data_IF_911153459184
#
_entry.id   IF_911153459184
#
_cell.length_a   1.000
_cell.length_b   1.000
_cell.length_c   1.000
_cell.angle_alpha   90.00
_cell.angle_beta   90.00
_cell.angle_gamma   90.00
#
_symmetry.space_group_name_H-M   'P 1'
#
loop_
_entity.id
_entity.type
_entity.pdbx_description
1 polymer ?
#
# COMPACT_ATOMS: atom_id res chain seq x y z
N UNK A 1 12.78 -16.48 4.86
CA UNK A 1 12.12 -17.00 4.76
C UNK A 1 10.82 -16.70 5.88
N UNK A 2 10.76 -17.05 6.87
CA UNK A 2 9.95 -16.36 7.53
C UNK A 2 9.03 -15.19 7.79
N UNK A 3 9.82 -14.67 7.89
CA UNK A 3 9.61 -13.40 7.57
C UNK A 3 8.87 -12.72 6.32
N UNK A 4 9.40 -13.12 5.24
CA UNK A 4 9.17 -13.32 3.78
C UNK A 4 7.91 -13.25 3.42
N UNK A 5 7.80 -14.63 4.32
CA UNK A 5 6.23 -15.25 4.14
C UNK A 5 5.61 -14.43 4.57
N UNK A 6 5.63 -13.53 6.08
CA UNK A 6 4.82 -12.99 6.84
C UNK A 6 4.10 -12.03 5.96
N UNK A 7 5.29 -10.97 5.37
CA UNK A 7 5.25 -10.07 4.23
C UNK A 7 4.01 -10.42 2.68
N UNK A 8 4.43 -11.58 2.53
CA UNK A 8 3.60 -11.93 1.67
C UNK A 8 1.50 -12.49 1.70
N UNK A 9 2.06 -12.90 3.16
CA UNK A 9 0.41 -12.85 3.70
C UNK A 9 -0.82 -12.23 2.83
N UNK A 10 -0.80 -11.12 3.27
CA UNK A 10 -1.97 -10.28 2.38
C UNK A 10 -2.20 -10.34 1.08
N UNK A 11 -1.13 -10.96 0.22
CA UNK A 11 -1.27 -11.51 -1.59
C UNK A 11 -2.30 -13.02 -1.27
N UNK A 12 -1.84 -13.88 -0.33
CA UNK A 12 -2.71 -15.36 -0.61
C UNK A 12 -3.89 -15.49 0.16
N UNK A 13 -3.98 -14.19 1.23
CA UNK A 13 -5.16 -14.41 2.15
C UNK A 13 -6.12 -13.43 1.19
N UNK A 14 -7.40 -13.90 1.25
CA UNK A 14 -8.93 -13.33 1.00
C UNK A 14 -8.74 -12.05 1.83
N UNK A 15 -8.82 -10.73 0.80
CA UNK A 15 -9.04 -9.46 1.39
C UNK A 15 -10.27 -9.62 2.90
N UNK A 16 -11.20 -10.22 2.51
CA UNK A 16 -12.44 -10.42 3.85
C UNK A 16 -11.59 -10.94 4.95
N UNK A 17 -10.68 -11.97 4.88
CA UNK A 17 -9.93 -12.74 5.97
C UNK A 17 -9.14 -11.78 6.39
N UNK A 18 -8.56 -10.98 5.56
CA UNK A 18 -7.85 -9.64 6.30
C UNK A 18 -8.31 -8.66 7.12
N UNK A 19 -9.35 -8.21 6.51
CA UNK A 19 -10.09 -7.36 7.20
C UNK A 19 -11.01 -8.02 8.30
N UNK A 20 -11.13 -9.30 8.86
CA UNK A 20 -11.45 -9.96 9.79
C UNK A 20 -10.53 -9.79 10.98
N UNK A 21 -9.28 -10.56 10.39
CA UNK A 21 -8.11 -10.39 11.10
C UNK A 21 -7.81 -9.30 11.81
N UNK A 22 -7.75 -7.84 10.94
CA UNK A 22 -7.77 -6.52 11.53
C UNK A 22 -8.50 -5.96 12.13
N UNK A 23 -10.07 -6.18 12.37
CA UNK A 23 -10.82 -6.09 13.03
C UNK A 23 -10.87 -7.08 14.50
N UNK A 24 -10.61 -8.46 14.38
CA UNK A 24 -10.21 -8.45 15.92
C UNK A 24 -9.30 -8.12 16.39
N UNK A 25 -8.16 -7.86 15.61
CA UNK A 25 -6.76 -7.51 16.29
C UNK A 25 -6.65 -6.32 17.22
N UNK A 26 -7.49 -5.42 16.19
CA UNK A 26 -7.33 -3.66 15.97
C UNK A 26 -8.78 -3.02 16.42
N UNK A 27 -9.73 -4.11 16.50
CA UNK A 27 -11.25 -3.66 16.54
C UNK A 27 -11.39 -3.12 18.42
N UNK A 28 -12.06 -2.02 18.57
CA UNK A 28 -12.47 -1.79 20.16
C UNK A 28 -12.34 -3.14 20.36
N UNK A 29 -12.38 -4.25 20.66
CA UNK A 29 -13.10 -5.42 21.52
C UNK A 29 -11.20 -6.14 21.17
N UNK A 30 -10.38 -5.68 20.62
CA UNK A 30 -8.85 -5.87 19.82
C UNK A 30 -7.91 -6.01 21.41
N UNK A 31 -7.31 -6.73 21.56
CA UNK A 31 -5.83 -6.73 22.08
C UNK A 31 -5.05 -5.21 21.56
N UNK A 32 -5.27 -5.69 20.36
CA UNK A 32 -4.18 -4.04 19.80
C UNK A 32 -4.97 -3.11 20.02
N UNK A 33 -5.88 -3.25 19.59
CA UNK A 33 -7.19 -1.98 19.10
C UNK A 33 -7.43 -1.38 20.96
N UNK A 34 -7.67 -1.74 22.11
CA UNK A 34 -7.49 -1.50 23.48
C UNK A 34 -5.99 -1.31 23.67
N UNK A 35 -4.93 -1.66 23.02
CA UNK A 35 -3.72 -0.61 23.81
C UNK A 35 -3.61 0.23 23.11
N UNK A 36 -4.20 0.36 21.76
CA UNK A 36 -4.20 1.90 20.93
C UNK A 36 -4.80 2.88 21.71
N UNK A 37 -6.11 2.37 22.09
CA UNK A 37 -7.36 3.64 22.59
C UNK A 37 -6.32 4.00 24.33
N UNK A 38 -5.97 2.96 24.89
CA UNK A 38 -5.51 3.30 26.34
C UNK A 38 -4.23 3.97 26.29
N UNK A 39 -3.27 4.18 25.34
CA UNK A 39 -2.25 4.60 25.14
C UNK A 39 -1.81 5.77 24.62
N UNK A 40 -2.42 5.74 23.06
CA UNK A 40 -2.55 6.56 22.61
C UNK A 40 -4.23 7.31 22.55
N UNK A 41 -5.10 6.82 22.75
CA UNK A 41 -6.07 7.40 22.38
C UNK A 41 -6.90 7.44 21.17
N UNK A 42 -6.65 6.47 20.18
CA UNK A 42 -6.86 6.24 18.51
C UNK A 42 -7.45 4.42 18.39
N UNK A 43 -8.76 4.98 17.67
CA UNK A 43 -9.70 4.21 17.22
C UNK A 43 -9.38 3.85 15.71
N UNK A 44 -9.02 3.22 15.28
CA UNK A 44 -8.74 2.61 13.63
C UNK A 44 -9.84 1.85 13.10
N UNK A 45 -10.64 1.02 13.99
CA UNK A 45 -11.95 0.45 13.22
C UNK A 45 -12.91 1.55 13.31
N UNK A 46 -13.74 1.90 11.73
CA UNK A 46 -14.84 2.17 11.47
C UNK A 46 -14.36 3.70 11.21
N UNK A 47 -12.29 3.80 10.83
CA UNK A 47 -12.63 5.22 10.65
C UNK A 47 -11.55 5.46 9.51
N UNK A 48 -11.66 6.35 8.79
CA UNK A 48 -10.64 6.73 7.44
C UNK A 48 -9.29 6.00 7.35
N UNK A 49 -8.43 5.93 8.97
CA UNK A 49 -7.43 6.03 9.05
C UNK A 49 -7.30 4.22 9.02
N UNK A 50 -8.29 3.66 9.60
CA UNK A 50 -8.55 2.18 9.44
C UNK A 50 -8.79 1.97 8.11
N UNK A 51 -9.30 2.09 7.20
CA UNK A 51 -9.48 2.37 5.90
C UNK A 51 -8.33 2.05 5.51
N UNK A 52 -7.46 3.47 4.87
CA UNK A 52 -6.00 3.65 4.79
C UNK A 52 -4.95 2.45 5.18
N UNK A 53 -5.13 2.36 6.31
CA UNK A 53 -4.61 0.76 7.05
C UNK A 53 -4.79 -0.36 6.38
N UNK A 54 -5.65 -0.78 6.26
CA UNK A 54 -6.25 -1.90 5.37
C UNK A 54 -6.38 -2.20 3.80
N UNK A 55 -5.70 -0.65 3.06
CA UNK A 55 -5.76 -0.60 1.91
C UNK A 55 -4.14 -0.95 1.60
N UNK A 56 -3.36 -0.28 2.79
CA UNK A 56 -1.81 -0.62 2.76
C UNK A 56 -1.54 -1.85 3.40
N UNK A 57 -2.06 -2.04 4.00
CA UNK A 57 -1.47 -3.75 4.41
C UNK A 57 -1.94 -4.37 3.08
N UNK A 58 -2.97 -4.30 2.36
CA UNK A 58 -2.90 -4.91 0.89
C UNK A 58 -2.29 -5.22 -0.40
N UNK A 59 -2.04 -3.29 0.10
CA UNK A 59 -0.79 -2.99 -0.94
C UNK A 59 0.79 -3.04 -0.53
N UNK A 60 1.04 -3.82 0.43
CA UNK A 60 2.30 -3.73 1.22
C UNK A 60 3.27 -4.96 0.69
N UNK A 61 2.46 -6.02 0.17
CA UNK A 61 3.57 -7.59 -0.44
C UNK A 61 3.90 -6.66 -2.01
N UNK A 62 3.37 -5.92 -3.01
CA UNK A 62 3.62 -5.34 -4.05
C UNK A 62 4.47 -4.21 -3.65
N UNK A 63 4.87 -3.19 -1.93
CA UNK A 63 5.75 -2.48 -2.57
C UNK A 63 7.13 -3.21 -1.77
N UNK A 64 6.92 -3.81 -1.43
CA UNK A 64 8.32 -4.90 -1.00
C UNK A 64 9.09 -5.74 -2.08
N UNK A 65 8.51 -6.08 -2.52
CA UNK A 65 8.50 -6.69 -3.63
C UNK A 65 9.89 -5.84 -4.66
N UNK A 66 8.69 -4.78 -5.17
CA UNK A 66 9.52 -3.59 -6.04
C UNK A 66 10.25 -2.86 -5.39
N UNK A 67 10.41 -2.43 -3.71
CA UNK A 67 11.61 -2.29 -3.07
C UNK A 67 12.58 -2.96 -2.75
N UNK A 68 12.57 -4.43 -2.83
CA UNK A 68 13.64 -5.56 -3.00
C UNK A 68 14.34 -5.39 -4.86
N UNK A 69 13.48 -5.48 -5.82
CA UNK A 69 14.28 -5.36 -7.14
C UNK A 69 14.86 -4.25 -7.19
N UNK A 70 14.44 -2.88 -6.57
CA UNK A 70 15.20 -1.43 -6.78
C UNK A 70 16.63 -1.69 -6.39
N UNK A 71 16.59 -2.20 -4.46
CA UNK A 71 17.75 -2.13 -4.02
C UNK A 71 18.82 -3.62 -4.40
N UNK A 72 18.26 -4.29 -5.40
CA UNK A 72 19.23 -5.66 -5.92
C UNK A 72 20.01 -5.15 -6.98
N UNK A 73 19.26 -4.41 -7.52
CA UNK A 73 20.37 -3.72 -9.01
C UNK A 73 21.43 -3.03 -8.45
N UNK A 74 21.49 -2.09 -7.52
CA UNK A 74 22.75 -1.37 -7.06
C UNK A 74 24.03 -2.23 -6.79
N UNK A 75 25.33 -2.28 -7.43
CA UNK A 75 26.13 -2.45 -7.32
C UNK A 75 26.75 -2.76 -5.61
N UNK A 76 27.31 -3.38 -5.34
CA UNK A 76 27.73 -3.96 -3.76
C UNK A 76 28.74 -3.10 -3.76
N UNK A 77 29.90 -2.72 -4.56
CA UNK A 77 31.02 -1.66 -4.54
C UNK A 77 30.98 -0.28 -3.83
N UNK A 78 29.39 0.12 -4.35
CA UNK A 78 29.29 1.11 -3.67
C UNK A 78 29.15 1.39 -2.81
N UNK A 79 28.73 0.52 -1.26
CA UNK A 79 28.61 0.37 -0.13
C UNK A 79 29.70 -0.22 0.32
N UNK A 80 30.96 -0.83 -0.65
CA UNK A 80 31.81 -1.35 0.28
C UNK A 80 32.73 -0.27 0.16
N UNK A 81 33.02 1.19 -0.73
CA UNK A 81 33.48 2.42 -0.44
C UNK A 81 33.37 2.86 0.43
N UNK A 82 31.74 2.93 1.01
CA UNK A 82 31.79 3.56 2.35
C UNK A 82 32.68 2.69 3.66
N UNK A 83 32.97 2.04 3.04
CA UNK A 83 33.00 1.09 4.53
C UNK A 83 34.94 1.64 4.86
N UNK A 84 35.35 1.52 3.59
CA UNK A 84 36.90 2.33 3.11
C UNK A 84 37.38 3.34 3.92
N UNK A 85 35.97 4.22 3.92
CA UNK A 85 36.23 5.44 4.36
C UNK A 85 35.79 5.61 5.68
N UNK A 86 35.61 4.47 6.71
CA UNK A 86 35.04 4.33 7.93
C UNK A 86 33.99 4.89 8.33
N UNK A 87 32.81 4.60 7.13
CA UNK A 87 31.42 4.54 7.41
C UNK A 87 30.88 2.93 7.86
N UNK A 88 29.46 2.73 8.50
CA UNK A 88 29.58 1.99 9.04
C UNK A 88 28.00 1.58 8.10
N UNK A 89 27.04 0.72 8.39
CA UNK A 89 26.04 0.25 7.46
C UNK A 89 24.85 0.81 7.16
N UNK A 90 24.18 1.96 8.29
CA UNK A 90 23.72 2.83 8.21
C UNK A 90 24.17 3.65 7.02
N UNK A 91 25.36 4.63 7.21
CA UNK A 91 26.02 5.31 6.24
C UNK A 91 26.03 4.69 4.66
N UNK A 92 26.26 4.14 4.63
CA UNK A 92 25.96 3.27 3.62
C UNK A 92 24.78 3.40 3.04
N UNK A 93 23.48 2.81 3.93
CA UNK A 93 22.39 2.56 3.50
C UNK A 93 21.29 3.68 3.36
N UNK A 94 22.60 5.04 4.17
CA UNK A 94 21.12 6.16 3.68
C UNK A 94 22.04 7.49 2.90
N UNK A 95 23.43 7.30 2.80
CA UNK A 95 24.09 8.09 1.45
C UNK A 95 23.97 6.93 0.15
N UNK A 96 24.06 5.60 0.27
CA UNK A 96 24.25 4.93 -1.18
C UNK A 96 22.89 4.38 -1.51
N UNK A 97 22.73 3.44 -0.76
CA UNK A 97 21.46 2.60 -1.27
C UNK A 97 20.16 3.56 -1.62
N UNK A 98 19.34 4.10 -0.52
CA UNK A 98 18.19 5.18 -0.98
C UNK A 98 18.27 5.80 -1.49
N UNK A 99 19.71 6.66 -1.82
CA UNK A 99 19.50 7.63 -3.14
C UNK A 99 19.31 7.19 -4.38
N UNK A 100 20.21 6.25 -4.82
CA UNK A 100 20.37 5.00 -5.92
C UNK A 100 19.13 4.26 -5.85
N UNK A 101 18.51 3.78 -5.37
CA UNK A 101 16.81 3.10 -5.04
C UNK A 101 15.98 3.99 -5.13
N UNK A 102 16.20 5.15 -4.77
CA UNK A 102 15.34 6.38 -4.38
C UNK A 102 14.40 6.25 -5.99
N UNK A 103 14.48 5.96 -6.85
CA UNK A 103 13.55 6.56 -8.07
C UNK A 103 12.98 4.77 -8.40
N UNK A 104 13.51 3.62 -7.83
CA UNK A 104 12.57 2.29 -7.92
C UNK A 104 11.42 2.55 -6.55
N UNK A 105 11.80 2.82 -5.45
CA UNK A 105 11.08 3.00 -4.23
C UNK A 105 10.18 3.79 -4.64
N UNK A 106 10.06 5.16 -5.43
CA UNK A 106 9.05 5.60 -5.67
C UNK A 106 8.16 5.34 -6.88
N UNK A 107 8.79 4.63 -7.43
CA UNK A 107 7.64 3.57 -8.68
C UNK A 107 7.05 2.81 -7.70
N UNK A 108 7.74 1.86 -6.58
CA UNK A 108 6.85 1.32 -5.74
C UNK A 108 6.11 1.88 -4.83
N UNK A 109 6.16 3.24 -4.56
CA UNK A 109 5.03 3.35 -3.78
C UNK A 109 3.87 3.81 -4.60
N UNK A 110 4.23 4.64 -5.94
CA UNK A 110 3.15 4.38 -6.84
C UNK A 110 2.78 3.37 -7.72
N UNK A 111 3.15 2.34 -7.64
CA UNK A 111 2.14 0.74 -8.11
C UNK A 111 1.48 0.58 -6.55
N UNK A 112 1.96 0.70 -5.18
CA UNK A 112 1.28 -0.04 -4.36
C UNK A 112 -0.07 1.27 -3.85
N UNK A 113 0.25 2.34 -4.40
CA UNK A 113 -1.06 3.67 -4.15
C UNK A 113 -2.02 3.02 -4.92
N UNK A 114 -1.70 2.78 -6.37
CA UNK A 114 -2.56 2.46 -7.44
C UNK A 114 -3.53 0.93 -7.10
N UNK A 115 -2.52 -0.06 -6.15
CA UNK A 115 -3.07 -1.55 -5.51
C UNK A 115 -3.77 -0.67 -4.65
N UNK A 116 -3.71 0.29 -3.45
CA UNK A 116 -4.58 0.45 -2.46
C UNK A 116 -5.81 1.18 -3.15
N UNK A 117 -5.76 2.22 -3.68
CA UNK A 117 -7.36 2.84 -4.16
C UNK A 117 -8.32 1.91 -4.84
N UNK A 118 -7.79 0.68 -5.43
CA UNK A 118 -8.76 -0.38 -5.76
C UNK A 118 -9.22 -1.20 -4.53
N UNK A 119 -8.88 -1.13 -3.48
CA UNK A 119 -8.58 -1.93 -1.87
C UNK A 119 -10.55 -1.75 -1.74
N UNK A 120 -10.83 -2.81 -1.35
CA UNK A 120 -12.85 -3.73 -1.30
C UNK A 120 -12.66 -4.07 0.06
N UNK A 121 -12.15 -5.41 -0.37
CA UNK A 121 -12.37 -6.73 0.53
C UNK A 121 -12.30 -6.21 2.10
N UNK A 122 -10.80 -6.21 2.35
CA UNK A 122 -10.27 -5.66 3.44
C UNK A 122 -10.77 -4.55 3.92
N UNK A 123 -11.16 -3.60 3.48
CA UNK A 123 -11.90 -1.82 3.86
C UNK A 123 -13.20 -2.27 4.12
N UNK A 124 -14.04 -2.75 3.64
CA UNK A 124 -15.30 -3.08 3.81
C UNK A 124 -15.57 -3.32 5.92
N UNK A 125 -15.03 -4.51 5.73
CA UNK A 125 -14.89 -5.28 6.76
C UNK A 125 -14.51 -4.51 7.72
N UNK A 126 -13.18 -4.36 7.89
CA UNK A 126 -12.52 -3.45 8.79
C UNK A 126 -12.97 -2.00 9.16
N UNK A 127 -12.98 -1.27 7.88
CA UNK A 127 -13.42 0.50 8.44
C UNK A 127 -14.81 0.42 7.77
N UNK A 128 -15.45 -0.41 7.54
CA UNK A 128 -17.27 -0.28 7.07
C UNK A 128 -17.33 0.27 5.98
N UNK A 129 -18.73 0.65 5.42
CA UNK A 129 -18.91 1.87 4.52
C UNK A 129 -19.99 2.29 4.83
N UNK A 130 -18.96 3.72 5.46
CA UNK A 130 -20.04 4.79 6.23
C UNK A 130 -20.15 5.86 5.02
N UNK A 131 -20.97 6.64 4.31
CA UNK A 131 -20.72 7.74 3.64
C UNK A 131 -20.23 8.63 4.22
N UNK A 132 -19.51 9.84 4.01
CA UNK A 132 -18.67 10.83 4.32
C UNK A 132 -17.73 10.25 5.43
N UNK A 133 -17.29 9.14 5.49
CA UNK A 133 -16.20 8.85 6.52
C UNK A 133 -15.25 7.62 6.33
N UNK A 134 -16.01 7.03 5.55
CA UNK A 134 -15.01 5.71 5.69
C UNK A 134 -15.10 5.24 4.10
N UNK A 135 -16.25 5.81 3.36
CA UNK A 135 -16.63 5.21 1.87
C UNK A 135 -15.52 5.63 1.04
N UNK A 136 -14.90 4.56 0.17
CA UNK A 136 -14.10 4.46 -0.68
C UNK A 136 -14.47 4.60 -2.31
N UNK A 137 -14.02 4.59 -3.28
CA UNK A 137 -14.43 4.60 -4.41
C UNK A 137 -15.20 3.31 -5.20
N UNK A 138 -14.43 2.39 -4.40
CA UNK A 138 -15.08 0.78 -4.84
C UNK A 138 -16.53 0.73 -3.79
N UNK A 139 -15.99 1.13 -2.89
CA UNK A 139 -17.75 1.38 -1.95
C UNK A 139 -18.52 1.67 -2.34
N UNK A 140 -18.03 3.12 -2.50
CA UNK A 140 -19.28 4.10 -3.53
C UNK A 140 -19.95 3.29 -4.99
N UNK A 141 -18.93 2.51 -5.61
CA UNK A 141 -19.51 1.57 -6.89
C UNK A 141 -20.74 0.53 -6.49
N UNK A 142 -19.69 -0.06 -5.29
CA UNK A 142 -20.64 -1.34 -4.87
C UNK A 142 -22.20 -0.72 -4.21
N UNK A 143 -22.04 0.24 -3.60
CA UNK A 143 -23.34 0.71 -2.80
C UNK A 143 -24.40 0.99 -3.98
N UNK A 144 -23.98 2.25 -5.21
CA UNK A 144 -24.78 2.11 -6.20
C UNK A 144 -24.88 1.18 -6.86
N UNK A 145 -24.44 -0.20 -7.52
CA UNK A 145 -24.84 -0.93 -8.41
C UNK A 145 -26.15 -1.55 -8.03
N UNK A 146 -26.68 -1.28 -6.72
CA UNK A 146 -28.44 -2.30 -5.87
C UNK A 146 -28.57 -1.24 -6.37
N UNK A 147 -28.99 -0.14 -6.69
CA UNK A 147 -29.74 1.44 -6.35
C UNK A 147 -30.27 1.51 -7.44
N UNK A 148 -31.83 1.27 -7.56
CA UNK A 148 -32.64 2.02 -8.62
C UNK A 148 -32.30 3.37 -9.00
N UNK A 149 -32.31 4.06 -10.31
CA UNK A 149 -31.99 5.16 -10.80
C UNK A 149 -30.75 5.78 -10.28
N UNK A 150 -29.82 4.64 -9.84
CA UNK A 150 -28.38 4.72 -9.80
C UNK A 150 -27.10 5.16 -10.98
N UNK A 151 -27.62 4.63 -12.27
CA UNK A 151 -26.66 4.26 -13.45
C UNK A 151 -25.98 5.73 -13.81
N UNK A 152 -26.48 7.09 -13.47
CA UNK A 152 -25.79 8.01 -14.01
C UNK A 152 -24.45 8.38 -13.03
N UNK A 153 -24.35 8.40 -11.38
CA UNK A 153 -23.73 8.54 -10.68
C UNK A 153 -22.62 7.27 -10.78
N UNK A 154 -23.26 6.51 -10.66
CA UNK A 154 -22.51 5.09 -11.02
C UNK A 154 -21.21 5.14 -12.37
N UNK A 155 -21.52 5.30 -13.57
CA UNK A 155 -20.58 5.96 -13.99
C UNK A 155 -19.74 6.30 -14.44
N UNK A 156 -20.00 8.02 -13.77
CA UNK A 156 -18.92 8.83 -13.23
C UNK A 156 -17.82 7.98 -12.30
N UNK A 157 -18.25 7.49 -11.11
CA UNK A 157 -17.28 6.62 -10.63
C UNK A 157 -16.23 5.89 -11.20
N UNK A 158 -17.15 4.96 -12.11
CA UNK A 158 -16.45 3.71 -12.49
C UNK A 158 -15.44 4.55 -13.46
N UNK A 159 -15.66 5.97 -14.55
CA UNK A 159 -14.90 6.08 -15.06
C UNK A 159 -13.49 7.00 -14.70
N UNK A 160 -13.74 7.52 -13.19
CA UNK A 160 -12.91 8.23 -12.16
C UNK A 160 -12.39 6.85 -11.99
N UNK A 161 -12.24 5.81 -11.53
CA UNK A 161 -11.49 4.88 -10.78
C UNK A 161 -10.75 4.05 -11.96
N UNK A 162 -11.39 3.83 -13.05
CA UNK A 162 -10.49 3.50 -14.67
C UNK A 162 -9.54 4.52 -14.48
N UNK A 163 -10.24 5.89 -14.52
CA UNK A 163 -9.21 6.91 -14.77
C UNK A 163 -7.39 7.30 -14.43
N UNK A 164 -8.32 7.18 -12.60
CA UNK A 164 -6.79 6.88 -11.46
C UNK A 164 -6.04 5.47 -11.75
N UNK A 165 -6.82 4.74 -11.95
CA UNK A 165 -5.53 3.29 -12.28
C UNK A 165 -4.66 3.35 -14.06
N UNK A 166 -4.97 3.99 -14.38
CA UNK A 166 -4.81 4.52 -15.90
C UNK A 166 -3.37 5.05 -15.83
N UNK A 167 -4.10 6.78 -15.02
CA UNK A 167 -3.18 7.33 -14.51
C UNK A 167 -1.86 7.00 -13.56
N UNK A 168 -2.27 6.36 -12.90
CA UNK A 168 -1.04 5.00 -11.90
C UNK A 168 -0.39 4.31 -12.50
N UNK A 169 -0.70 3.33 -13.31
CA UNK A 169 -0.01 2.79 -14.11
C UNK A 169 1.04 3.47 -14.77
N UNK A 170 0.75 4.52 -16.14
CA UNK A 170 1.19 5.19 -16.55
C UNK A 170 2.49 5.69 -16.08
N UNK A 171 2.35 6.60 -15.24
CA UNK A 171 2.90 7.11 -13.62
C UNK A 171 4.46 6.12 -13.76
N UNK A 172 4.02 4.46 -12.87
CA UNK A 172 4.90 3.76 -12.95
C UNK A 172 5.37 3.31 -13.90
N UNK A 173 5.13 3.10 -15.25
CA UNK A 173 5.66 2.71 -15.94
C UNK A 173 6.71 3.68 -16.72
N UNK A 174 5.93 4.94 -16.74
CA UNK A 174 7.41 6.09 -16.91
C UNK A 174 8.45 6.42 -16.22
N UNK A 175 8.34 6.19 -14.92
CA UNK A 175 9.37 5.74 -14.10
C UNK A 175 10.12 4.68 -14.01
N UNK A 176 9.63 3.70 -14.15
CA UNK A 176 10.28 2.34 -14.38
C UNK A 176 11.12 2.47 -15.91
N UNK A 177 10.82 2.66 -16.93
CA UNK A 177 11.35 2.62 -18.17
C UNK A 177 12.49 3.16 -18.29
N UNK A 178 12.28 4.66 -17.46
CA UNK A 178 13.82 5.80 -17.72
C UNK A 178 14.82 5.18 -17.04
N UNK A 179 14.47 3.92 -16.39
CA UNK A 179 15.66 3.13 -15.19
C UNK A 179 16.41 2.48 -15.81
N UNK A 180 15.57 1.54 -17.00
CA UNK A 180 16.76 0.53 -18.08
C UNK A 180 17.73 1.15 -19.23
N UNK A 181 17.31 2.49 -18.90
CA UNK A 181 18.44 3.71 -19.82
C UNK A 181 19.97 4.16 -19.34
N UNK A 182 19.72 4.44 -18.65
CA UNK A 182 20.39 4.56 -17.89
C UNK A 182 21.88 4.21 -17.69
N UNK A 183 22.04 2.47 -17.91
CA UNK A 183 22.90 1.93 -17.07
C UNK A 183 23.88 1.11 -18.48
N UNK A 184 23.28 1.43 -19.54
CA UNK A 184 23.70 0.90 -21.39
C UNK A 184 24.43 2.43 -21.95
#
# INVERSE_FOLDING_TARGET
FAVENLVQLPLVLPPVVTGLLLLAFLGPNGAGGRILDRFLGIDLAFTAWGAALAAGIMAFPLLVQTFRVAIEQIDPEWEEAVSVYGGGRWAAFRWVTLPLAARGVIAGIVLGFARAVGEFGATIVFAGNIPGRTQTIPLAVFTRLGQVGGEGPLIRLVLVAVGLSVLSLSIHAYLSTRLIRVHT
#
